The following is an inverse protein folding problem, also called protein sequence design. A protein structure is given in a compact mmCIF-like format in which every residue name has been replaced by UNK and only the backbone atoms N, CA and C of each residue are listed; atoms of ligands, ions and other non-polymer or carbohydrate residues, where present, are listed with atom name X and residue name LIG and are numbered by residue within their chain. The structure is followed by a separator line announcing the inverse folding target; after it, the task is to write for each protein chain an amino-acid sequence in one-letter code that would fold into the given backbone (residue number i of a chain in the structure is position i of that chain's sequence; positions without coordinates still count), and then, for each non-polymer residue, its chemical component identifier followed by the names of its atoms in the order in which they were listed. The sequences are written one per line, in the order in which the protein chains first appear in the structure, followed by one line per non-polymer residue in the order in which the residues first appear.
data_IF_495268826631
#
_entry.id   IF_495268826631
#
_cell.length_a   1.000
_cell.length_b   1.000
_cell.length_c   1.000
_cell.angle_alpha   90.00
_cell.angle_beta   90.00
_cell.angle_gamma   90.00
#
_symmetry.space_group_name_H-M   'P 1'
#
loop_
_entity.id
_entity.type
_entity.pdbx_description
1 polymer ?
#
# COMPACT_ATOMS: atom_id res chain seq x y z
N UNK A 1 -37.24 -4.21 4.27
CA UNK A 1 -35.74 -3.19 3.17
C UNK A 1 -36.17 -3.72 1.75
N UNK A 2 -36.19 -2.85 0.94
CA UNK A 2 -36.29 -2.95 -0.45
C UNK A 2 -35.29 -2.03 -1.11
N UNK A 3 -34.69 -2.39 -1.77
CA UNK A 3 -33.28 -1.33 -2.89
C UNK A 3 -33.04 -2.22 -4.18
N UNK A 4 -32.90 -1.27 -5.28
CA UNK A 4 -32.29 -1.50 -6.07
C UNK A 4 -30.85 -2.03 -6.23
N UNK A 5 -30.89 -2.68 -7.31
CA UNK A 5 -29.39 -3.98 -6.70
C UNK A 5 -28.31 -2.72 -7.21
N UNK A 6 -28.58 -1.83 -8.29
CA UNK A 6 -27.44 -0.86 -8.58
C UNK A 6 -26.72 0.03 -7.42
N UNK A 7 -28.17 0.64 -6.56
CA UNK A 7 -27.88 1.62 -5.57
C UNK A 7 -27.57 0.59 -4.26
N UNK A 8 -27.28 -0.59 -4.42
CA UNK A 8 -26.66 -1.41 -3.36
C UNK A 8 -24.96 -1.25 -3.17
N UNK A 9 -24.72 -1.61 -4.78
CA UNK A 9 -23.23 -2.16 -5.33
C UNK A 9 -22.79 -0.69 -5.01
N UNK A 10 -23.32 0.64 -5.18
CA UNK A 10 -22.63 2.01 -5.25
C UNK A 10 -22.83 2.05 -3.99
N UNK A 11 -23.64 2.34 -2.95
CA UNK A 11 -22.95 2.04 -1.67
C UNK A 11 -22.00 1.39 -1.14
N UNK A 12 -21.93 -0.40 -1.86
CA UNK A 12 -20.65 -0.80 -1.45
C UNK A 12 -19.36 -0.66 -1.88
N UNK A 13 -19.58 -0.24 -2.73
CA UNK A 13 -18.06 0.17 -3.65
C UNK A 13 -17.35 1.49 -2.95
N UNK A 14 -18.16 2.00 -2.44
CA UNK A 14 -17.17 3.07 -1.26
C UNK A 14 -16.63 2.67 -0.09
N UNK A 15 -17.04 1.61 0.27
CA UNK A 15 -15.84 0.74 1.30
C UNK A 15 -14.66 0.43 0.52
N UNK A 16 -14.42 0.50 -0.86
CA UNK A 16 -13.00 0.22 -1.16
C UNK A 16 -12.27 1.33 -1.61
N UNK A 17 -12.27 2.48 -1.26
CA UNK A 17 -12.21 3.93 -1.52
C UNK A 17 -10.90 4.40 -0.72
N UNK A 18 -10.82 3.38 0.35
CA UNK A 18 -9.50 3.72 1.39
C UNK A 18 -8.66 2.33 1.77
N UNK A 19 -7.81 2.32 2.18
CA UNK A 19 -6.49 1.51 2.31
C UNK A 19 -6.91 1.06 3.98
N UNK A 20 -6.67 0.53 4.62
CA UNK A 20 -6.88 0.17 5.61
C UNK A 20 -5.58 0.85 6.25
N UNK A 21 -5.26 1.02 7.37
CA UNK A 21 -3.98 1.97 8.26
C UNK A 21 -3.58 1.15 9.30
N UNK A 22 -3.68 0.06 9.81
CA UNK A 22 -3.78 -1.01 11.08
C UNK A 22 -2.24 -0.95 10.65
N UNK A 23 -1.89 -1.81 9.64
CA UNK A 23 -0.41 -2.14 9.62
C UNK A 23 0.16 -1.18 9.47
N UNK A 24 0.18 0.24 8.88
CA UNK A 24 0.99 1.11 8.51
C UNK A 24 1.32 1.59 9.66
N UNK A 25 0.41 1.82 10.83
CA UNK A 25 0.19 2.83 11.93
C UNK A 25 0.58 1.78 12.76
N UNK A 26 1.10 0.62 13.03
CA UNK A 26 1.65 -0.33 13.62
C UNK A 26 3.11 -0.59 13.07
N UNK A 27 3.66 -0.10 12.04
CA UNK A 27 4.93 -0.52 11.49
C UNK A 27 5.68 1.29 11.60
N UNK A 28 4.61 2.02 11.35
CA UNK A 28 5.22 3.49 12.13
C UNK A 28 5.36 3.27 13.46
N UNK A 29 4.85 2.97 14.48
CA UNK A 29 4.62 2.50 15.60
C UNK A 29 6.89 2.28 16.46
N UNK A 30 6.34 0.83 14.98
CA UNK A 30 7.79 -0.09 15.37
C UNK A 30 8.93 0.72 14.91
N UNK A 31 8.94 1.46 14.11
CA UNK A 31 10.11 2.28 13.34
C UNK A 31 10.38 3.15 14.60
N UNK A 32 9.64 4.23 15.11
CA UNK A 32 10.31 4.83 15.79
C UNK A 32 10.46 4.26 16.92
N UNK A 33 9.97 3.18 17.99
CA UNK A 33 10.86 2.73 18.73
C UNK A 33 12.24 2.22 18.15
N UNK A 34 12.46 1.55 16.58
CA UNK A 34 13.86 1.20 16.39
C UNK A 34 14.63 2.36 15.89
N UNK A 35 14.36 3.68 15.87
CA UNK A 35 15.11 4.76 15.38
C UNK A 35 15.39 5.00 16.89
N UNK A 36 14.33 5.22 18.21
CA UNK A 36 15.13 5.50 19.25
C UNK A 36 16.18 4.87 19.74
N UNK A 37 16.16 3.42 19.49
CA UNK A 37 17.56 2.24 19.70
C UNK A 37 18.64 2.80 19.02
N UNK A 38 18.19 3.32 17.57
CA UNK A 38 19.70 3.74 16.68
C UNK A 38 20.46 4.96 17.18
N UNK A 39 19.22 6.25 17.96
CA UNK A 39 19.68 6.98 18.55
C UNK A 39 20.63 7.10 20.17
N UNK A 40 20.46 6.38 20.90
CA UNK A 40 20.74 5.51 21.91
C UNK A 40 22.08 5.18 21.44
N UNK A 41 22.45 4.06 20.72
CA UNK A 41 23.68 3.49 19.91
C UNK A 41 24.55 4.41 19.33
N UNK A 42 24.34 5.58 18.94
CA UNK A 42 25.22 6.69 18.07
C UNK A 42 25.41 7.33 19.21
N UNK A 43 24.16 7.55 20.60
CA UNK A 43 24.85 8.36 21.69
C UNK A 43 26.20 7.80 22.81
N UNK A 44 25.86 6.06 22.70
CA UNK A 44 26.71 5.52 23.17
C UNK A 44 28.41 5.48 22.72
N UNK A 45 28.49 5.47 21.36
CA UNK A 45 29.14 5.23 20.13
C UNK A 45 30.30 6.03 20.64
N UNK A 46 29.83 8.00 20.67
CA UNK A 46 30.11 8.94 21.11
C UNK A 46 30.73 9.37 22.01
N UNK A 47 30.21 8.97 23.28
CA UNK A 47 31.20 8.46 24.35
C UNK A 47 32.41 8.04 24.37
N UNK A 48 31.79 6.27 24.47
CA UNK A 48 33.16 5.39 23.72
C UNK A 48 34.13 5.81 23.04
N UNK A 49 33.96 6.86 22.17
CA UNK A 49 34.94 7.28 21.45
C UNK A 49 35.74 8.48 22.05
N UNK A 50 34.80 9.19 22.37
CA UNK A 50 36.04 10.46 23.48
C UNK A 50 36.70 9.86 24.61
N UNK A 51 36.49 8.69 25.48
CA UNK A 51 37.43 8.15 26.08
C UNK A 51 38.45 7.37 24.66
N UNK A 52 38.23 6.63 24.08
CA UNK A 52 39.11 6.09 23.24
C UNK A 52 40.59 7.22 22.61
N UNK A 53 39.52 8.47 22.65
CA UNK A 53 40.96 9.64 21.72
C UNK A 53 41.24 10.30 22.95
N UNK A 54 40.93 10.23 23.89
CA UNK A 54 41.39 10.78 25.19
C UNK A 54 42.35 10.24 26.36
N UNK A 55 42.72 9.11 25.41
CA UNK A 55 43.78 7.80 25.49
C UNK A 55 43.65 6.71 26.89
N UNK A 56 42.70 6.53 26.75
CA UNK A 56 41.53 6.06 28.07
C UNK A 56 41.39 4.85 27.36
N UNK A 57 41.68 4.29 26.18
CA UNK A 57 41.33 3.34 25.02
C UNK A 57 41.90 1.86 26.24
N UNK A 58 40.51 0.85 25.84
CA UNK A 58 40.64 -0.46 26.22
C UNK A 58 39.83 -1.24 24.77
N UNK A 59 40.63 -2.14 25.00
CA UNK A 59 40.62 -3.51 24.45
C UNK A 59 38.60 -3.93 24.32
N UNK A 60 38.43 -3.76 25.69
CA UNK A 60 36.73 -3.98 26.04
C UNK A 60 36.01 -2.39 25.11
N UNK A 61 36.59 -1.15 25.39
CA UNK A 61 35.89 -0.33 24.57
C UNK A 61 35.98 -0.45 23.00
N UNK A 62 37.06 -0.91 22.45
CA UNK A 62 37.41 -1.02 20.62
C UNK A 62 36.27 -2.38 20.97
N UNK A 63 35.83 -3.21 21.39
CA UNK A 63 35.17 -4.36 20.91
C UNK A 63 33.80 -3.60 21.60
N UNK A 64 33.35 -2.77 22.04
CA UNK A 64 32.04 -2.51 22.42
C UNK A 64 31.75 -1.24 21.21
N UNK A 65 32.79 -0.91 20.54
CA UNK A 65 32.66 0.09 19.43
C UNK A 65 32.08 -0.55 18.15
N UNK A 66 32.72 -1.55 17.99
CA UNK A 66 32.48 -2.95 16.77
C UNK A 66 30.87 -3.64 16.99
N UNK A 67 30.83 -3.84 17.71
CA UNK A 67 29.52 -4.28 18.74
C UNK A 67 28.81 -3.27 18.21
N UNK A 68 28.51 -2.37 18.64
CA UNK A 68 27.52 -0.60 18.74
C UNK A 68 27.43 -0.77 16.54
N UNK A 69 28.31 -1.00 16.18
CA UNK A 69 28.48 -0.66 14.11
C UNK A 69 27.55 -1.73 13.87
N UNK A 70 27.90 -2.94 14.50
CA UNK A 70 27.21 -4.06 13.80
C UNK A 70 25.37 -4.06 14.58
N UNK A 71 25.37 -3.87 15.49
CA UNK A 71 23.82 -3.14 15.80
C UNK A 71 23.14 -2.29 15.15
N UNK A 72 24.16 -0.92 14.84
CA UNK A 72 23.43 0.15 14.01
C UNK A 72 23.26 -0.97 12.18
N UNK A 73 24.30 -1.42 12.30
CA UNK A 73 23.59 -2.45 10.44
C UNK A 73 22.49 -3.19 10.65
N UNK A 74 22.17 -3.95 12.02
CA UNK A 74 21.22 -4.20 11.99
C UNK A 74 19.89 -3.71 12.50
N UNK A 75 19.72 -2.95 12.36
CA UNK A 75 18.66 -1.90 12.90
C UNK A 75 18.81 -1.20 11.22
N UNK A 76 19.64 -1.02 10.64
CA UNK A 76 19.40 -0.16 9.12
C UNK A 76 18.37 -1.38 8.28
N UNK A 77 18.97 -2.27 8.22
CA UNK A 77 18.38 -3.68 7.62
C UNK A 77 16.59 -3.84 8.72
N UNK A 78 16.57 -3.70 9.71
CA UNK A 78 15.37 -3.93 9.95
C UNK A 78 14.03 -2.62 9.50
N UNK A 79 14.69 -1.50 9.60
CA UNK A 79 13.79 -0.42 9.31
C UNK A 79 13.72 -0.71 8.01
N UNK A 80 14.43 -1.18 6.90
CA UNK A 80 14.66 -1.24 5.62
C UNK A 80 13.31 -2.29 5.15
N UNK A 81 13.53 -3.40 5.59
CA UNK A 81 12.78 -4.65 5.81
C UNK A 81 11.46 -4.21 5.96
N UNK A 82 10.71 -3.21 7.38
CA UNK A 82 9.27 -2.77 7.62
C UNK A 82 9.03 -1.43 6.24
N UNK A 83 9.70 -1.02 6.05
CA UNK A 83 9.13 -0.34 4.72
C UNK A 83 9.49 -0.80 3.54
N UNK A 84 9.86 -2.03 3.32
CA UNK A 84 9.33 -2.91 1.96
C UNK A 84 8.15 -3.66 1.80
N UNK A 85 7.90 -4.16 3.55
CA UNK A 85 6.61 -4.35 3.98
C UNK A 85 5.28 -3.96 4.08
N UNK A 86 5.81 -2.24 3.97
CA UNK A 86 4.53 -0.98 4.08
C UNK A 86 3.99 -1.03 2.34
N UNK A 87 5.18 -0.94 1.50
CA UNK A 87 5.20 -1.19 -0.03
C UNK A 87 4.44 -2.39 -0.55
N UNK A 88 4.83 -3.02 -0.09
CA UNK A 88 3.93 -4.57 -0.63
C UNK A 88 2.24 -4.69 0.06
N UNK A 89 2.45 -4.22 1.44
CA UNK A 89 0.88 -4.25 2.60
C UNK A 89 -0.28 -2.52 1.19
N UNK A 90 0.45 -2.09 0.79
CA UNK A 90 -0.39 -0.95 0.06
C UNK A 90 -0.60 -1.60 -0.50
N UNK A 91 0.26 -1.88 -2.10
CA UNK A 91 -0.28 -2.38 -3.15
C UNK A 91 -0.98 -3.61 -3.19
N UNK A 92 -0.82 -4.76 -2.19
CA UNK A 92 -2.03 -5.89 -2.01
C UNK A 92 -2.93 -5.35 -1.34
N UNK A 93 -3.23 -4.35 -0.50
CA UNK A 93 -4.54 -3.71 -0.20
C UNK A 93 -5.38 -3.18 -1.57
N UNK A 94 -4.54 -2.29 -2.31
CA UNK A 94 -4.81 -1.91 -3.69
C UNK A 94 -5.46 -2.63 -4.80
N UNK A 95 -4.73 -3.84 -5.01
CA UNK A 95 -4.92 -4.95 -5.48
C UNK A 95 -6.53 -5.64 -5.27
N UNK A 96 -6.81 -6.05 -3.69
CA UNK A 96 -8.24 -6.48 -3.31
C UNK A 96 -8.85 -5.18 -3.54
N UNK A 97 -8.61 -4.18 -3.31
CA UNK A 97 -10.10 -3.16 -2.99
C UNK A 97 -10.49 -3.27 -4.84
N UNK A 98 -9.48 -2.97 -5.65
CA UNK A 98 -9.09 -2.94 -7.36
C UNK A 98 -10.35 -4.25 -7.70
N UNK A 99 -10.07 -5.54 -6.98
CA UNK A 99 -10.56 -6.93 -7.75
C UNK A 99 -12.12 -6.69 -7.32
N UNK A 100 -12.92 -6.12 -5.70
CA UNK A 100 -13.85 -6.30 -5.27
C UNK A 100 -14.34 -5.10 -5.80
N UNK A 101 -14.10 -3.88 -6.62
CA UNK A 101 -14.58 -2.80 -7.27
C UNK A 101 -15.23 -3.39 -8.74
N UNK A 102 -14.35 -4.39 -9.20
CA UNK A 102 -14.66 -4.89 -10.62
C UNK A 102 -15.50 -6.30 -10.48
N UNK A 103 -15.08 -6.49 -9.70
CA UNK A 103 -16.54 -8.08 -9.33
C UNK A 103 -18.16 -7.75 -8.50
N UNK A 104 -17.95 -6.88 -8.43
CA UNK A 104 -19.17 -6.10 -7.63
C UNK A 104 -19.75 -5.08 -9.09
N UNK A 105 -19.21 -4.45 -9.70
CA UNK A 105 -19.60 -3.30 -10.47
C UNK A 105 -19.67 -4.35 -11.66
N UNK A 106 -19.30 -5.56 -12.01
CA UNK A 106 -19.11 -5.78 -13.30
C UNK A 106 -19.33 -7.40 -13.54
N UNK A 107 -20.51 -8.12 -14.03
CA UNK A 107 -20.84 -9.53 -13.71
C UNK A 107 -19.99 -10.42 -14.40
N UNK A 108 -19.38 -9.51 -15.51
CA UNK A 108 -18.52 -10.47 -16.28
C UNK A 108 -16.78 -10.57 -16.19
N UNK A 109 -16.52 -10.27 -15.31
CA UNK A 109 -15.10 -10.19 -14.87
C UNK A 109 -14.95 -11.57 -13.93
N UNK A 110 -14.19 -12.09 -15.11
CA UNK A 110 -13.21 -13.10 -14.19
C UNK A 110 -12.10 -12.82 -13.66
N UNK A 111 -11.71 -13.45 -12.44
CA UNK A 111 -10.48 -13.19 -11.31
C UNK A 111 -9.30 -12.84 -12.38
N UNK A 112 -9.08 -14.27 -13.28
CA UNK A 112 -7.89 -13.85 -13.91
C UNK A 112 -7.54 -12.94 -14.96
N UNK A 113 -9.11 -11.94 -15.21
CA UNK A 113 -8.76 -11.37 -16.18
C UNK A 113 -8.39 -9.42 -15.12
N UNK A 114 -8.60 -10.06 -13.73
CA UNK A 114 -8.30 -8.99 -12.87
C UNK A 114 -6.59 -9.21 -12.60
N UNK A 115 -5.87 -9.74 -12.73
CA UNK A 115 -4.79 -9.85 -12.44
C UNK A 115 -3.77 -9.04 -13.31
N UNK A 116 -3.63 -8.92 -14.62
CA UNK A 116 -2.86 -8.29 -15.50
C UNK A 116 -3.06 -7.01 -15.44
N UNK A 117 -2.49 -5.70 -14.99
CA UNK A 117 -3.05 -4.75 -15.51
C UNK A 117 -3.21 -4.45 -16.79
N UNK A 118 -2.67 -4.46 -17.44
CA UNK A 118 -3.05 -4.48 -18.95
C UNK A 118 -4.52 -4.23 -19.38
N UNK A 119 -4.56 -6.25 -18.58
CA UNK A 119 -6.19 -6.17 -18.93
C UNK A 119 -7.29 -5.49 -18.67
N UNK A 120 -7.02 -5.10 -17.25
CA UNK A 120 -7.93 -4.31 -16.34
C UNK A 120 -8.16 -3.26 -17.43
N UNK A 121 -7.28 -2.19 -17.55
CA UNK A 121 -7.24 -0.93 -18.56
C UNK A 121 -8.08 -1.49 -19.43
N UNK A 122 -8.04 -2.52 -20.72
CA UNK A 122 -8.37 -2.71 -21.43
C UNK A 122 -10.37 -3.14 -21.09
N UNK A 123 -10.38 -3.78 -19.91
CA UNK A 123 -11.65 -3.95 -19.68
C UNK A 123 -12.53 -2.86 -19.20
N UNK A 124 -11.76 -1.97 -18.55
CA UNK A 124 -12.50 -1.02 -17.71
C UNK A 124 -12.92 -0.10 -19.11
N UNK A 125 -12.19 0.43 -20.04
CA UNK A 125 -12.24 1.24 -21.24
C UNK A 125 -13.23 0.62 -21.62
N UNK A 126 -13.37 -0.83 -22.31
CA UNK A 126 -14.92 -1.86 -22.98
C UNK A 126 -16.02 -1.03 -22.32
N UNK A 127 -15.97 -0.97 -21.05
CA UNK A 127 -16.73 -0.47 -20.10
C UNK A 127 -17.15 0.82 -19.62
N UNK A 128 -16.72 1.80 -20.57
CA UNK A 128 -16.90 3.29 -20.57
C UNK A 128 -16.18 4.13 -19.45
N UNK A 129 -15.31 3.26 -18.87
CA UNK A 129 -14.03 4.03 -17.68
C UNK A 129 -12.83 3.99 -18.14
N UNK A 130 -12.13 5.55 -18.66
CA UNK A 130 -11.13 5.63 -18.49
C UNK A 130 -10.45 5.98 -17.20
N UNK A 131 -10.03 4.89 -17.24
CA UNK A 131 -8.79 4.72 -15.93
C UNK A 131 -7.66 5.50 -15.97
N UNK A 132 -7.05 5.84 -17.24
CA UNK A 132 -5.50 6.80 -17.38
C UNK A 132 -5.64 8.13 -17.17
N UNK A 133 -7.21 8.78 -17.43
CA UNK A 133 -7.60 9.83 -16.54
C UNK A 133 -7.93 10.01 -15.16
N UNK A 134 -7.77 9.16 -14.36
CA UNK A 134 -7.89 8.88 -12.97
C UNK A 134 -6.88 9.85 -12.18
N UNK A 135 -6.82 10.47 -11.24
CA UNK A 135 -6.44 11.11 -10.23
C UNK A 135 -5.63 9.90 -9.87
N UNK A 136 -4.38 10.75 -9.78
CA UNK A 136 -3.12 9.87 -8.79
C UNK A 136 -2.82 8.55 -9.91
N UNK A 137 -3.08 8.17 -10.87
CA UNK A 137 -3.03 7.40 -11.90
C UNK A 137 -1.44 6.87 -12.52
N UNK A 138 -0.74 8.20 -12.24
CA UNK A 138 0.52 8.20 -12.80
C UNK A 138 1.83 8.03 -11.39
N UNK A 139 1.40 8.05 -9.95
CA UNK A 139 1.66 7.78 -8.60
C UNK A 139 1.55 6.24 -8.60
N UNK A 140 0.05 5.71 -8.79
CA UNK A 140 0.24 4.37 -8.86
C UNK A 140 0.75 3.55 -10.17
N UNK A 141 0.89 4.01 -11.04
CA UNK A 141 1.81 2.92 -11.69
C UNK A 141 3.32 3.27 -11.38
N UNK A 142 3.75 4.29 -11.12
CA UNK A 142 5.49 4.51 -10.49
C UNK A 142 5.64 3.58 -9.02
N UNK A 143 4.47 3.23 -8.38
CA UNK A 143 4.02 2.68 -6.94
C UNK A 143 4.06 1.42 -7.26
N UNK A 144 3.30 0.86 -8.49
CA UNK A 144 3.57 -0.19 -9.36
C UNK A 144 4.76 -0.89 -9.59
N UNK A 145 5.34 -0.19 -10.17
CA UNK A 145 7.10 -0.52 -10.60
C UNK A 145 7.78 -0.79 -9.02
N UNK A 146 7.80 0.64 -8.51
CA UNK A 146 8.18 -0.18 -6.97
C UNK A 146 8.06 -1.23 -6.23
N UNK A 147 6.72 -1.73 -6.91
CA UNK A 147 6.43 -2.92 -5.38
C UNK A 147 6.76 -3.91 -6.40
N UNK A 148 7.11 -4.16 -7.47
CA UNK A 148 7.15 -5.18 -8.49
C UNK A 148 9.17 -5.73 -8.08
N UNK A 149 9.80 -3.99 -8.29
CA UNK A 149 11.52 -4.17 -7.71
C UNK A 149 11.29 -4.42 -6.57
N UNK A 150 10.78 -4.35 -5.31
CA UNK A 150 10.95 -4.42 -4.09
C UNK A 150 10.41 -6.30 -3.86
N UNK A 151 9.76 -6.37 -4.52
CA UNK A 151 9.65 -8.35 -4.64
C UNK A 151 10.39 -9.12 -4.88
N UNK A 152 11.47 -8.62 -5.96
CA UNK A 152 12.43 -9.07 -6.62
C UNK A 152 14.10 -8.67 -6.49
N UNK A 153 14.04 -7.77 -6.29
CA UNK A 153 15.50 -7.10 -5.47
C UNK A 153 15.57 -6.29 -4.15
N UNK A 154 16.57 -6.88 -3.94
CA UNK A 154 16.61 -5.88 -1.90
C UNK A 154 16.70 -4.56 -2.21
N UNK A 155 15.92 -3.86 -1.16
CA UNK A 155 16.38 -2.38 -0.92
C UNK A 155 17.19 -1.42 -1.71
N UNK A 156 18.43 -2.05 -1.12
CA UNK A 156 19.55 -1.42 -1.36
C UNK A 156 19.98 -1.33 -2.85
N UNK A 157 19.06 -2.27 -3.71
CA UNK A 157 19.85 -2.60 -5.18
C UNK A 157 18.41 -1.68 -5.89
N UNK A 158 17.49 -1.18 -5.76
CA UNK A 158 16.37 -0.98 -6.25
C UNK A 158 16.85 0.44 -7.31
N UNK A 159 16.59 -0.04 -8.19
CA UNK A 159 16.85 1.35 -9.30
C UNK A 159 15.72 2.19 -9.69
N UNK A 160 14.45 1.91 -9.58
CA UNK A 160 13.23 3.17 -9.00
C UNK A 160 13.91 3.75 -8.07
N UNK A 161 13.90 3.44 -6.59
CA UNK A 161 14.17 4.70 -5.81
C UNK A 161 15.11 5.54 -6.31
N UNK A 162 15.70 4.95 -6.62
CA UNK A 162 16.94 5.81 -7.56
C UNK A 162 16.32 7.17 -8.19
N UNK A 163 15.13 6.90 -9.34
CA UNK A 163 14.69 7.20 -10.66
C UNK A 163 13.78 8.25 -9.59
N UNK A 164 13.03 8.02 -8.47
CA UNK A 164 12.20 8.20 -7.63
C UNK A 164 12.69 9.54 -6.45
N UNK A 165 14.03 9.31 -6.66
CA UNK A 165 14.76 11.06 -6.25
C UNK A 165 14.82 10.14 -4.42
N UNK A 166 14.68 8.93 -3.72
CA UNK A 166 14.67 8.49 -2.84
C UNK A 166 16.37 7.93 -2.64
N UNK A 167 16.89 8.90 -2.20
CA UNK A 167 18.49 8.51 -1.76
C UNK A 167 18.79 8.35 -0.44
N UNK A 168 18.17 9.05 0.21
CA UNK A 168 18.19 8.42 1.77
C UNK A 168 16.72 7.95 2.29
N UNK A 169 16.77 6.68 3.30
CA UNK A 169 16.05 6.17 4.57
C UNK A 169 14.82 7.67 4.37
N UNK A 170 14.78 8.74 4.89
CA UNK A 170 13.75 9.99 5.41
C UNK A 170 13.34 10.12 3.99
N UNK A 171 14.01 9.80 2.81
CA UNK A 171 13.32 10.41 1.50
C UNK A 171 12.13 9.08 1.10
N UNK A 172 12.18 7.95 1.34
CA UNK A 172 11.80 6.86 1.23
C UNK A 172 10.45 7.09 2.12
N UNK A 173 10.46 7.00 3.61
CA UNK A 173 9.94 6.89 4.50
C UNK A 173 8.70 7.91 4.11
N UNK A 174 9.01 9.01 3.21
CA UNK A 174 8.20 10.12 3.01
C UNK A 174 7.43 9.37 1.80
N UNK A 175 7.87 9.62 0.96
CA UNK A 175 7.53 8.31 -0.18
C UNK A 175 6.34 7.52 0.08
N UNK A 176 7.00 6.57 0.84
CA UNK A 176 5.77 5.48 1.12
C UNK A 176 4.67 5.92 2.01
N UNK A 177 4.78 7.25 2.66
CA UNK A 177 3.63 7.77 3.84
C UNK A 177 2.74 8.50 2.43
N UNK A 178 3.66 9.58 1.71
CA UNK A 178 2.42 9.96 0.45
C UNK A 178 1.90 8.69 -0.20
N UNK A 179 2.48 7.63 -0.68
CA UNK A 179 1.91 6.68 -1.31
C UNK A 179 0.64 6.69 -1.00
N UNK A 180 0.43 5.95 -0.20
CA UNK A 180 -1.06 5.66 0.00
C UNK A 180 -1.82 6.68 -0.26
N UNK A 181 -1.96 7.81 -0.19
CA UNK A 181 -2.70 9.03 -0.07
C UNK A 181 -3.06 9.09 -1.85
N UNK A 182 -2.22 8.81 -2.73
CA UNK A 182 -2.29 8.96 -4.23
C UNK A 182 -2.81 7.79 -4.23
N UNK A 183 -3.29 6.63 -3.77
CA UNK A 183 -3.84 5.53 -4.22
C UNK A 183 -4.91 5.32 -3.69
N UNK A 184 -5.52 5.51 -2.82
CA UNK A 184 -6.48 6.04 -2.38
C UNK A 184 -7.21 7.13 -3.58
N UNK A 185 -6.67 8.23 -3.52
CA UNK A 185 -7.22 9.19 -4.72
C UNK A 185 -7.18 8.53 -5.62
N UNK A 186 -6.39 7.75 -6.60
CA UNK A 186 -6.95 6.80 -7.77
C UNK A 186 -8.07 5.65 -7.51
N UNK A 187 -8.13 5.43 -6.33
CA UNK A 187 -9.07 3.91 -6.21
C UNK A 187 -10.71 5.06 -6.15
N UNK A 188 -10.48 6.21 -4.91
CA UNK A 188 -11.73 7.09 -5.19
C UNK A 188 -12.24 7.52 -6.72
N UNK A 189 -11.50 8.08 -7.52
CA UNK A 189 -11.65 8.49 -8.90
C UNK A 189 -12.63 7.50 -9.77
N UNK A 190 -11.61 6.09 -9.31
CA UNK A 190 -11.99 5.16 -10.23
C UNK A 190 -13.30 4.27 -9.59
N UNK A 191 -13.82 4.47 -8.17
CA UNK A 191 -14.96 4.33 -7.62
C UNK A 191 -16.12 5.63 -8.11
N UNK A 192 -15.70 6.61 -8.26
CA UNK A 192 -16.64 7.65 -9.15
C UNK A 192 -17.30 7.55 -10.16
N UNK A 193 -16.38 7.09 -11.17
CA UNK A 193 -16.02 6.95 -12.42
C UNK A 193 -16.78 5.48 -12.62
N UNK A 194 -17.50 4.76 -12.49
CA UNK A 194 -17.55 3.02 -12.11
C UNK A 194 -18.80 4.12 -11.83
N UNK A 195 -19.57 4.22 -10.69
CA UNK A 195 -20.68 4.40 -10.09
C UNK A 195 -21.35 5.47 -11.15
N UNK A 196 -20.80 5.80 -12.23
CA UNK A 196 -21.18 6.95 -13.00
C UNK A 196 -21.89 5.99 -14.35
N UNK A 197 -21.13 4.78 -14.29
CA UNK A 197 -21.66 4.13 -15.46
C UNK A 197 -22.63 2.75 -14.78
N UNK A 198 -21.98 2.76 -13.31
CA UNK A 198 -23.69 1.82 -13.01
C UNK A 198 -25.04 2.59 -12.88
N UNK A 199 -25.23 4.16 -12.53
CA UNK A 199 -26.33 4.79 -12.37
C UNK A 199 -27.09 4.79 -13.63
N UNK A 200 -26.07 4.46 -15.11
CA UNK A 200 -26.40 4.35 -16.41
C UNK A 200 -26.68 2.95 -16.84
N UNK A 201 -26.36 2.06 -16.01
CA UNK A 201 -27.10 0.87 -16.66
C UNK A 201 -28.64 0.53 -16.57
N UNK A 202 -29.42 0.36 -17.93
CA UNK A 202 -30.42 -0.11 -18.15
C UNK A 202 -31.18 -1.60 -17.91
N UNK A 203 -29.86 -2.49 -17.99
CA UNK A 203 -29.98 -3.72 -17.51
C UNK A 203 -31.45 -3.96 -16.35
N UNK A 204 -32.25 -5.44 -17.25
CA UNK A 204 -32.98 -6.01 -15.85
C UNK A 204 -32.30 -6.45 -14.57
N UNK A 205 -31.17 -6.35 -14.63
CA UNK A 205 -30.23 -7.24 -13.59
C UNK A 205 -29.92 -5.73 -12.50
N UNK A 206 -29.51 -4.92 -13.40
CA UNK A 206 -28.67 -3.48 -12.44
C UNK A 206 -30.20 -3.31 -12.02
N UNK A 207 -31.39 -2.91 -12.52
CA UNK A 207 -32.54 -2.55 -11.73
C UNK A 207 -33.81 -3.34 -11.30
N UNK A 208 -33.23 -4.51 -11.01
CA UNK A 208 -34.15 -5.51 -9.72
C UNK A 208 -34.13 -5.05 -8.64
N UNK A 209 -35.01 -4.81 -7.99
CA UNK A 209 -35.45 -4.46 -6.56
C UNK A 209 -35.19 -6.31 -5.81
N UNK A 210 -34.22 -5.85 -4.82
CA UNK A 210 -33.41 -6.84 -3.97
C UNK A 210 -34.40 -6.46 -2.42
N UNK A 211 -35.17 -7.43 -1.88
CA UNK A 211 -35.84 -7.35 -0.59
C UNK A 211 -34.79 -8.39 0.69
N UNK A 212 -35.10 -8.16 1.60
CA UNK A 212 -34.68 -9.25 2.79
C UNK A 212 -33.23 -9.24 2.41
N UNK A 213 -33.23 -10.74 2.32
CA UNK A 213 -31.82 -11.32 2.66
C UNK A 213 -30.60 -10.98 1.68
N UNK A 214 -31.46 -10.96 0.50
CA UNK A 214 -30.65 -10.58 -0.69
C UNK A 214 -30.11 -8.72 -0.62
N UNK A 215 -30.64 -7.81 -0.05
CA UNK A 215 -29.90 -6.99 0.35
C UNK A 215 -28.94 -7.19 1.88
N UNK A 216 -29.29 -8.04 2.43
CA UNK A 216 -27.94 -8.40 3.63
C UNK A 216 -26.78 -8.63 2.99
N UNK A 217 -26.77 -9.03 1.71
CA UNK A 217 -25.57 -9.49 1.13
C UNK A 217 -24.73 -8.76 0.92
N UNK A 218 -24.87 -7.63 0.41
CA UNK A 218 -24.40 -6.39 0.03
C UNK A 218 -23.75 -5.38 1.61
N UNK A 219 -24.38 -5.91 2.23
CA UNK A 219 -24.04 -5.11 3.66
C UNK A 219 -23.06 -6.24 4.44
N UNK A 220 -23.11 -7.70 4.26
CA UNK A 220 -21.77 -7.99 4.65
C UNK A 220 -20.85 -8.33 4.90
N UNK A 221 -19.97 -8.31 5.35
CA UNK A 221 -18.74 -8.33 5.05
C UNK A 221 -18.15 -9.60 4.50
N UNK A 222 -17.93 -9.97 3.41
CA UNK A 222 -17.37 -10.86 2.97
C UNK A 222 -16.27 -10.78 3.50
N UNK A 223 -15.58 -12.10 4.24
CA UNK A 223 -14.72 -12.19 5.15
C UNK A 223 -13.52 -12.60 4.15
N UNK A 224 -13.58 -12.82 2.58
CA UNK A 224 -12.50 -12.79 2.31
C UNK A 224 -11.47 -11.34 1.91
N UNK A 225 -10.91 -11.45 2.31
CA UNK A 225 -9.76 -10.43 2.65
C UNK A 225 -8.22 -11.13 1.66
N UNK A 226 -8.27 -12.57 2.44
CA UNK A 226 -7.62 -13.33 2.25
C UNK A 226 -7.53 -15.15 2.09
N UNK A 227 -7.95 -14.69 0.85
CA UNK A 227 -8.37 -16.59 0.20
C UNK A 227 -8.07 -16.30 -1.53
#
# INVERSE_FOLDING_TARGET
MKSIRKTLISQRLSWYETIDSTFLSLSKESRLKINRKEELLHEEKDKLLDIYYNGAATEEIENRVIDIDVEIEHIKNEIESLLEMEVIYIYKSYEYNLKQILTLAFQDTSPKNASHWGNVVKFLDKKGVDVMSCSGFQEFIEFKKLNNEIKHEAFAQSKSLNALGCVIKEDFENYVSNSKASIEAFLQDLNRKVKVVLANDESPYMNEVLEGIEVLKYYAASGKRYT
#
